data_IF_997395392183
#
_entry.id   IF_997395392183
#
_cell.length_a   1.000
_cell.length_b   1.000
_cell.length_c   1.000
_cell.angle_alpha   90.00
_cell.angle_beta   90.00
_cell.angle_gamma   90.00
#
_symmetry.space_group_name_H-M   'P 1'
#
loop_
_entity.id
_entity.type
_entity.pdbx_description
1 polymer ?
#
# COMPACT_ATOMS: atom_id res chain seq x y z
N UNK A 1 5.97 -1.21 -8.15
CA UNK A 1 4.63 -1.59 -6.91
C UNK A 1 5.51 -1.57 -6.19
N UNK A 2 4.98 -0.90 -4.31
CA UNK A 2 5.56 -1.04 -3.24
C UNK A 2 4.73 -2.25 -2.67
N UNK A 3 5.17 -2.94 -1.82
CA UNK A 3 4.21 -4.18 -1.01
C UNK A 3 4.42 -3.86 0.80
N UNK A 4 3.35 -3.35 0.91
CA UNK A 4 3.60 -3.26 2.54
C UNK A 4 2.13 -4.52 3.05
N UNK A 5 2.78 -5.03 4.74
CA UNK A 5 1.96 -5.77 5.21
C UNK A 5 1.90 -5.31 6.57
N UNK A 6 0.08 -5.22 7.01
CA UNK A 6 -0.25 -4.92 7.96
C UNK A 6 -1.01 -6.66 8.70
N UNK A 7 -0.51 -6.62 9.83
CA UNK A 7 -1.25 -7.85 10.64
C UNK A 7 -1.44 -8.87 9.80
N UNK A 8 -0.26 -9.22 9.17
CA UNK A 8 -0.45 -10.39 7.89
C UNK A 8 -1.37 -10.48 6.11
N UNK A 9 -1.62 -9.33 6.80
CA UNK A 9 -2.99 -9.16 5.26
C UNK A 9 -2.02 -8.05 4.43
N UNK A 10 -1.96 -8.31 2.82
CA UNK A 10 -0.65 -7.89 1.97
C UNK A 10 -1.51 -6.48 1.47
N UNK A 11 -0.60 -5.54 1.33
CA UNK A 11 -1.38 -4.34 0.61
C UNK A 11 -0.53 -4.04 -0.22
N UNK A 12 -0.88 -3.34 -1.46
CA UNK A 12 0.15 -3.63 -3.00
C UNK A 12 -0.39 -2.26 -3.02
N UNK A 13 0.52 -1.29 -2.66
CA UNK A 13 0.49 0.26 -2.98
C UNK A 13 1.23 0.66 -4.55
N UNK A 14 0.18 1.14 -5.30
CA UNK A 14 0.86 1.65 -6.56
C UNK A 14 1.71 2.67 -5.99
N UNK A 15 2.72 3.29 -7.18
CA UNK A 15 4.16 3.95 -6.64
C UNK A 15 4.81 3.66 -5.94
N UNK A 16 4.81 3.26 -4.81
CA UNK A 16 5.14 2.56 -3.74
C UNK A 16 6.84 2.68 -3.82
N UNK A 17 7.33 2.09 -4.47
CA UNK A 17 8.53 2.03 -4.85
C UNK A 17 9.91 3.03 -4.07
N UNK A 18 9.30 4.43 -4.86
CA UNK A 18 9.93 5.95 -4.49
C UNK A 18 10.02 5.84 -2.83
N UNK A 19 9.01 5.27 -2.02
CA UNK A 19 8.66 5.39 -0.54
C UNK A 19 9.28 4.28 0.26
N UNK A 20 9.90 3.06 -0.18
CA UNK A 20 11.12 2.15 0.63
C UNK A 20 11.35 2.62 2.03
N UNK A 21 10.74 2.04 2.73
CA UNK A 21 11.59 2.42 4.22
C UNK A 21 10.57 3.83 5.18
N UNK A 22 10.22 4.59 4.22
CA UNK A 22 9.32 5.50 4.64
C UNK A 22 8.01 5.14 4.98
N UNK A 23 7.45 5.87 6.05
CA UNK A 23 6.08 5.90 6.44
C UNK A 23 5.04 6.96 5.93
N UNK A 24 4.22 6.27 4.86
CA UNK A 24 3.71 7.32 3.74
C UNK A 24 1.89 7.09 4.46
N UNK A 25 1.30 7.67 4.01
CA UNK A 25 -0.38 7.94 4.23
C UNK A 25 -0.85 7.06 2.86
N UNK A 26 -1.36 6.29 2.82
CA UNK A 26 -2.05 5.55 1.40
C UNK A 26 -3.27 5.41 1.27
N UNK A 27 -4.44 5.61 0.38
CA UNK A 27 -5.70 4.94 0.02
C UNK A 27 -5.80 4.30 0.24
N UNK A 28 -6.62 2.98 0.80
CA UNK A 28 -6.96 2.01 0.33
C UNK A 28 -8.20 1.91 -0.86
N UNK A 29 -7.70 1.78 -2.08
CA UNK A 29 -8.77 1.45 -3.34
C UNK A 29 -10.03 0.41 -3.45
N UNK A 30 -9.32 -0.91 -3.27
CA UNK A 30 -10.09 -1.90 -3.29
C UNK A 30 -9.61 -3.07 -2.38
N UNK A 31 -10.26 -4.12 -1.70
CA UNK A 31 -10.31 -4.40 -0.69
C UNK A 31 -10.21 -6.01 -1.03
N UNK A 32 -9.63 -7.06 -1.56
CA UNK A 32 -9.81 -8.43 -1.77
C UNK A 32 -9.80 -9.32 -0.48
N UNK A 33 -9.57 -10.87 -0.86
CA UNK A 33 -10.07 -11.65 0.04
C UNK A 33 -8.21 -11.82 0.32
N UNK A 34 -7.09 -11.81 -0.19
CA UNK A 34 -6.05 -12.19 0.37
C UNK A 34 -5.12 -10.99 0.06
N UNK A 35 -5.54 -9.47 -0.42
CA UNK A 35 -4.76 -8.37 -0.42
C UNK A 35 -5.65 -7.29 -0.78
N UNK A 36 -5.47 -6.25 -0.30
CA UNK A 36 -6.00 -4.87 -0.61
C UNK A 36 -5.04 -3.79 -1.84
N UNK A 37 -5.70 -3.42 -2.72
CA UNK A 37 -5.23 -2.13 -3.87
C UNK A 37 -5.01 -0.69 -3.37
N UNK A 38 -4.03 0.08 -3.04
CA UNK A 38 -3.87 1.35 -2.23
C UNK A 38 -3.18 2.17 -3.22
N UNK A 39 -3.21 3.25 -3.15
CA UNK A 39 -2.17 4.28 -3.49
C UNK A 39 -2.11 4.88 -2.72
N UNK A 40 -0.61 5.97 -2.81
CA UNK A 40 -0.35 6.99 -2.52
C UNK A 40 -1.28 7.93 -2.39
N UNK A 41 -1.49 8.82 -1.15
CA UNK A 41 -1.84 9.95 -0.80
C UNK A 41 -0.57 10.61 -0.70
N UNK A 42 -0.33 11.18 -1.42
CA UNK A 42 0.63 12.08 -1.29
C UNK A 42 -0.23 13.91 -1.11
N UNK A 43 0.69 15.01 -0.41
CA UNK A 43 0.28 15.87 -0.07
C UNK A 43 1.31 17.09 -0.03
#
# INVERSE_FOLDING_TARGET
>A
DGIARIHGYILDIENGKDYIGQRVLVKVDKVHRTYAKARILER
#
